data_IF_402566239402
#
_entry.id   IF_402566239402
#
_cell.length_a   1.000
_cell.length_b   1.000
_cell.length_c   1.000
_cell.angle_alpha   90.00
_cell.angle_beta   90.00
_cell.angle_gamma   90.00
#
_symmetry.space_group_name_H-M   'P 1'
#
loop_
_entity.id
_entity.type
_entity.pdbx_description
1 polymer ?
#
# COMPACT_ATOMS: atom_id res chain seq x y z
N UNK A 1 -16.71 -3.19 -3.51
CA UNK A 1 -15.56 -3.44 -3.00
C UNK A 1 -14.72 -3.09 -4.31
N UNK A 2 -13.41 -2.09 -3.76
CA UNK A 2 -12.21 -1.95 -4.90
C UNK A 2 -11.95 -3.33 -5.07
N UNK A 3 -10.75 -3.20 -6.37
CA UNK A 3 -9.96 -4.24 -6.75
C UNK A 3 -8.71 -4.59 -5.71
N UNK A 4 -8.49 -3.81 -4.80
CA UNK A 4 -7.21 -3.74 -3.88
C UNK A 4 -7.99 -4.66 -3.12
N UNK A 5 -9.05 -4.57 -2.35
CA UNK A 5 -9.96 -5.62 -1.32
C UNK A 5 -10.40 -6.72 -1.53
N UNK A 6 -10.46 -7.23 -2.78
CA UNK A 6 -10.38 -8.66 -3.28
C UNK A 6 -9.10 -9.34 -3.44
N UNK A 7 -7.97 -8.02 -3.13
CA UNK A 7 -6.11 -9.05 -3.33
C UNK A 7 -6.44 -9.41 -1.80
N UNK A 8 -5.88 -11.05 -2.26
CA UNK A 8 -4.68 -11.97 -0.66
C UNK A 8 -3.83 -10.96 -0.85
N UNK A 9 -3.61 -11.44 0.34
CA UNK A 9 -1.96 -10.48 0.94
C UNK A 9 -0.78 -10.85 0.63
N UNK A 10 -0.87 -12.01 -0.72
CA UNK A 10 0.00 -12.21 -1.06
C UNK A 10 0.48 -11.84 -2.19
N UNK A 11 -1.22 -11.10 -2.96
CA UNK A 11 -0.92 -10.42 -4.12
C UNK A 11 -0.64 -9.15 -4.13
N UNK A 12 -1.35 -8.77 -2.90
CA UNK A 12 -1.01 -7.37 -2.37
C UNK A 12 0.37 -7.05 -2.13
N UNK A 13 0.97 -7.78 -1.70
CA UNK A 13 2.35 -7.53 -1.27
C UNK A 13 3.38 -7.67 -2.64
N UNK A 14 3.03 -8.54 -3.15
CA UNK A 14 3.94 -8.60 -4.20
C UNK A 14 3.55 -7.46 -5.45
N UNK A 15 2.47 -6.62 -5.09
CA UNK A 15 1.95 -5.45 -6.24
C UNK A 15 2.89 -4.14 -5.74
N UNK A 16 3.20 -4.19 -4.40
CA UNK A 16 3.77 -3.66 -3.40
C UNK A 16 5.43 -2.91 -3.79
N UNK A 17 5.26 -4.38 -3.99
CA UNK A 17 7.04 -4.49 -3.98
C UNK A 17 7.57 -4.08 -5.21
N UNK A 18 6.32 -4.05 -6.69
CA UNK A 18 6.80 -3.79 -8.01
C UNK A 18 6.85 -2.18 -7.72
N UNK A 19 5.79 -1.45 -6.78
CA UNK A 19 5.41 -0.76 -7.16
C UNK A 19 6.82 0.43 -6.13
N UNK A 20 6.86 -0.30 -5.14
CA UNK A 20 8.73 0.20 -4.50
C UNK A 20 9.70 0.10 -5.13
N UNK A 21 9.73 -0.27 -6.71
CA UNK A 21 10.72 -0.82 -7.85
C UNK A 21 11.49 -1.66 -7.50
N UNK A 22 11.16 -2.88 -6.59
CA UNK A 22 11.31 -4.45 -7.16
C UNK A 22 11.58 -4.90 -8.33
N UNK A 23 12.01 -5.81 -9.06
CA UNK A 23 12.00 -6.18 -10.38
C UNK A 23 11.25 -7.26 -9.91
N UNK A 24 10.22 -7.52 -11.19
CA UNK A 24 9.24 -8.73 -11.20
C UNK A 24 9.97 -9.41 -12.15
N UNK A 25 10.14 -10.58 -11.97
CA UNK A 25 11.36 -11.78 -12.77
C UNK A 25 10.57 -13.31 -12.98
N UNK A 26 10.35 -13.76 -13.85
CA UNK A 26 9.87 -15.39 -13.32
C UNK A 26 10.84 -16.37 -14.57
N UNK A 27 11.11 -17.35 -14.47
CA UNK A 27 11.15 -18.25 -15.43
C UNK A 27 9.77 -18.60 -15.92
N UNK A 28 9.57 -18.36 -16.96
CA UNK A 28 8.32 -19.13 -18.34
C UNK A 28 8.27 -20.55 -17.64
N UNK A 29 8.89 -21.16 -17.91
CA UNK A 29 8.80 -22.44 -17.49
C UNK A 29 8.62 -23.15 -16.28
N UNK A 30 8.56 -22.27 -14.90
CA UNK A 30 8.57 -22.61 -12.95
C UNK A 30 7.45 -21.84 -12.93
N UNK A 31 6.44 -22.68 -12.28
CA UNK A 31 4.79 -22.54 -12.26
C UNK A 31 4.81 -21.41 -10.74
N UNK A 32 6.15 -20.35 -10.22
CA UNK A 32 6.00 -19.85 -9.19
C UNK A 32 7.05 -18.20 -9.50
N UNK A 33 6.08 -17.19 -10.07
CA UNK A 33 6.30 -15.96 -9.91
C UNK A 33 6.64 -15.66 -8.62
N UNK A 34 7.93 -15.47 -8.99
CA UNK A 34 8.71 -14.61 -7.72
C UNK A 34 8.79 -12.94 -7.89
N UNK A 35 9.15 -12.00 -7.11
CA UNK A 35 8.72 -10.54 -6.60
C UNK A 35 10.57 -10.44 -6.47
N UNK A 36 11.47 -10.22 -6.55
CA UNK A 36 12.60 -10.07 -6.30
C UNK A 36 13.12 -8.89 -6.18
N UNK A 37 14.10 -8.52 -4.95
CA UNK A 37 15.14 -7.28 -4.60
C UNK A 37 16.55 -7.42 -5.71
N UNK A 38 16.91 -6.14 -6.20
CA UNK A 38 18.03 -6.09 -6.57
C UNK A 38 19.20 -5.70 -5.74
N UNK A 39 19.59 -6.61 -4.93
CA UNK A 39 20.94 -6.62 -4.43
C UNK A 39 21.58 -7.09 -5.36
N UNK A 40 23.13 -7.43 -5.25
CA UNK A 40 23.73 -7.33 -6.36
C UNK A 40 24.04 -9.03 -6.61
N UNK A 41 23.61 -9.73 -5.58
CA UNK A 41 24.40 -11.16 -5.84
C UNK A 41 22.94 -12.43 -4.91
N UNK A 42 21.98 -11.93 -4.75
CA UNK A 42 21.06 -12.81 -4.43
C UNK A 42 19.64 -12.97 -4.51
N UNK A 43 19.13 -13.75 -5.34
CA UNK A 43 17.53 -14.19 -5.78
C UNK A 43 16.91 -14.71 -4.38
N UNK A 44 16.19 -13.90 -3.79
CA UNK A 44 14.91 -14.35 -2.33
C UNK A 44 13.84 -13.31 -2.38
N UNK A 45 12.72 -13.60 -2.52
CA UNK A 45 11.73 -12.52 -2.02
C UNK A 45 12.07 -12.68 -0.43
N UNK A 46 12.31 -11.77 0.44
CA UNK A 46 12.61 -11.78 2.21
C UNK A 46 11.88 -12.88 2.96
N UNK A 47 11.95 -13.81 2.87
CA UNK A 47 11.35 -14.82 3.67
C UNK A 47 10.05 -14.23 4.76
N UNK A 48 10.03 -13.13 4.89
CA UNK A 48 9.66 -12.46 6.38
C UNK A 48 9.01 -10.88 5.60
N UNK A 49 9.19 -10.35 4.60
CA UNK A 49 8.41 -9.78 4.09
C UNK A 49 7.03 -9.65 3.88
N UNK A 50 6.60 -9.21 4.89
CA UNK A 50 4.56 -9.39 4.48
C UNK A 50 3.96 -7.77 5.45
N UNK A 51 4.27 -6.74 4.24
CA UNK A 51 3.70 -5.64 4.64
C UNK A 51 2.50 -5.67 5.19
N UNK A 52 1.19 -6.61 4.71
CA UNK A 52 -0.10 -7.02 5.27
C UNK A 52 -0.11 -8.00 6.29
N UNK A 53 0.82 -8.22 7.16
CA UNK A 53 0.73 -8.81 8.56
C UNK A 53 2.14 -8.38 9.43
N UNK A 54 3.27 -8.20 8.69
CA UNK A 54 4.39 -7.21 9.88
C UNK A 54 4.35 -6.42 9.81
N UNK A 55 3.94 -5.42 10.95
CA UNK A 55 3.98 -3.81 11.39
C UNK A 55 5.21 -2.92 10.74
N UNK A 56 6.37 -4.19 10.83
CA UNK A 56 7.86 -3.31 10.31
C UNK A 56 7.85 -3.28 9.11
N UNK A 57 7.02 -3.75 7.99
CA UNK A 57 7.34 -4.07 6.92
C UNK A 57 5.90 -3.00 6.05
N UNK A 58 5.43 -3.01 7.06
CA UNK A 58 3.87 -2.18 7.21
C UNK A 58 4.48 -0.53 6.95
N UNK A 59 5.17 -0.31 7.89
CA UNK A 59 5.89 0.59 7.95
C UNK A 59 6.42 1.60 6.84
N UNK A 60 7.57 0.01 6.32
CA UNK A 60 8.20 0.58 4.80
C UNK A 60 7.65 1.52 3.74
N UNK A 61 6.40 0.50 3.57
CA UNK A 61 5.16 1.02 2.55
C UNK A 61 4.58 2.24 2.71
N UNK A 62 4.28 2.57 4.07
CA UNK A 62 3.63 3.58 4.38
C UNK A 62 4.73 4.76 4.24
N UNK A 63 5.88 4.60 4.15
CA UNK A 63 7.01 5.80 4.14
C UNK A 63 7.34 5.82 2.67
N UNK A 64 7.24 4.68 1.94
CA UNK A 64 7.77 5.00 0.83
C UNK A 64 5.56 5.71 0.09
N UNK A 65 4.94 5.77 -0.03
CA UNK A 65 3.26 5.79 -0.30
C UNK A 65 3.91 7.67 0.90
N UNK A 66 4.01 8.06 1.31
CA UNK A 66 3.88 9.50 2.34
C UNK A 66 5.00 10.37 1.64
N UNK A 67 6.06 9.45 1.40
CA UNK A 67 6.92 10.41 0.74
C UNK A 67 7.11 10.57 -0.88
N UNK A 68 5.73 9.81 -1.19
CA UNK A 68 5.67 10.10 -2.57
C UNK A 68 4.16 11.06 -2.69
N UNK A 69 3.26 10.95 -1.58
CA UNK A 69 2.00 11.95 -1.78
C UNK A 69 1.56 11.48 -0.32
N UNK A 70 1.77 12.43 0.55
CA UNK A 70 1.23 12.55 2.07
C UNK A 70 -0.03 12.64 2.04
N UNK A 71 -0.84 13.67 1.36
CA UNK A 71 -2.47 14.67 1.39
C UNK A 71 -3.39 13.28 0.65
N UNK A 72 -2.09 12.39 -0.99
CA UNK A 72 -3.23 11.34 -1.02
C UNK A 72 -3.28 10.06 -0.41
N UNK A 73 -2.24 9.70 0.28
CA UNK A 73 -1.83 8.30 1.46
C UNK A 73 -2.65 8.76 2.55
N UNK A 74 -3.34 9.86 2.88
CA UNK A 74 -3.50 10.13 4.27
C UNK A 74 -5.42 9.89 3.72
N UNK A 75 -6.29 10.64 2.11
CA UNK A 75 -7.12 10.27 1.98
C UNK A 75 -7.62 9.00 1.81
N UNK A 76 -6.46 7.96 1.14
CA UNK A 76 -6.51 6.49 0.89
C UNK A 76 -6.46 6.17 2.21
N UNK A 77 -5.89 6.19 3.12
CA UNK A 77 -5.88 4.93 4.78
C UNK A 77 -7.64 5.48 5.18
N UNK A 78 -7.95 6.74 5.28
CA UNK A 78 -9.20 7.09 5.33
C UNK A 78 -10.62 6.35 4.49
N UNK A 79 -9.80 6.38 3.38
CA UNK A 79 -11.18 5.30 2.61
C UNK A 79 -10.88 3.89 3.28
N UNK A 80 -9.67 3.26 2.92
CA UNK A 80 -9.49 1.85 3.41
C UNK A 80 -10.21 1.62 5.05
N UNK A 81 -9.80 2.15 5.97
CA UNK A 81 -10.31 2.11 7.45
C UNK A 81 -11.98 2.33 7.41
N UNK A 82 -12.32 2.65 6.71
CA UNK A 82 -13.67 3.44 6.95
C UNK A 82 -14.47 2.47 5.58
N UNK A 83 -14.09 1.21 4.91
CA UNK A 83 -14.99 0.71 3.84
C UNK A 83 -15.48 1.53 2.80
N UNK A 84 -14.83 2.75 2.39
CA UNK A 84 -15.16 3.49 1.31
C UNK A 84 -16.68 4.07 1.85
N UNK A 85 -16.87 4.54 3.18
CA UNK A 85 -18.03 5.50 3.42
C UNK A 85 -17.90 6.68 3.18
N UNK A 86 -17.84 7.41 1.87
CA UNK A 86 -17.70 8.60 1.45
C UNK A 86 -18.56 9.94 1.73
N UNK A 87 -19.59 9.32 2.90
CA UNK A 87 -20.87 10.51 2.92
C UNK A 87 -20.50 11.22 3.78
N UNK A 88 -19.87 11.47 4.60
CA UNK A 88 -18.75 12.68 5.42
C UNK A 88 -17.57 13.52 5.12
N UNK A 89 -16.98 13.07 4.10
CA UNK A 89 -15.32 13.67 4.10
C UNK A 89 -15.23 14.58 2.65
N UNK A 90 -15.77 14.21 1.54
CA UNK A 90 -15.44 14.72 0.41
C UNK A 90 -15.81 16.44 0.57
N UNK A 91 -16.31 16.91 1.34
CA UNK A 91 -16.86 18.32 1.81
C UNK A 91 -15.50 18.49 2.60
N UNK A 92 -15.05 17.87 3.50
CA UNK A 92 -14.49 18.69 4.53
C UNK A 92 -13.55 20.47 3.93
N UNK A 93 -13.73 21.17 4.75
CA UNK A 93 -12.80 22.55 4.56
C UNK A 93 -11.76 22.24 4.86
N UNK A 94 -10.49 22.66 4.46
CA UNK A 94 -9.28 22.45 5.41
C UNK A 94 -8.90 22.49 6.95
N UNK A 95 -10.20 22.95 7.18
CA UNK A 95 -10.05 23.00 9.24
C UNK A 95 -10.49 21.85 9.70
N UNK A 96 -11.24 21.38 8.78
CA UNK A 96 -11.96 20.02 9.34
C UNK A 96 -11.57 18.62 9.25
N UNK A 97 -10.33 18.61 8.48
CA UNK A 97 -9.42 17.38 8.58
C UNK A 97 -9.15 16.49 9.52
N UNK A 98 -9.45 17.24 11.23
CA UNK A 98 -8.98 17.10 12.28
C UNK A 98 -10.34 16.50 13.09
N UNK A 99 -10.78 15.55 12.89
CA UNK A 99 -11.55 15.31 13.85
C UNK A 99 -10.65 13.93 14.11
N UNK A 100 -10.72 14.16 15.84
CA UNK A 100 -10.13 13.10 16.83
C UNK A 100 -10.02 11.83 16.59
N UNK A 101 -11.25 11.35 16.51
CA UNK A 101 -11.75 10.02 15.86
C UNK A 101 -10.95 9.46 14.55
N UNK A 102 -11.04 10.06 13.78
CA UNK A 102 -10.18 10.02 12.37
C UNK A 102 -8.66 9.60 12.92
N UNK A 103 -8.48 10.58 13.39
CA UNK A 103 -6.71 10.26 13.91
C UNK A 103 -6.84 9.09 14.83
N UNK A 104 -7.53 9.25 15.99
CA UNK A 104 -7.37 7.51 16.18
C UNK A 104 -7.69 6.22 15.57
N UNK A 105 -8.54 6.17 14.15
CA UNK A 105 -8.82 5.05 13.20
C UNK A 105 -7.41 4.89 12.54
N UNK A 106 -6.77 6.20 12.03
CA UNK A 106 -5.74 5.94 11.49
C UNK A 106 -4.36 5.54 12.43
N UNK A 107 -4.18 6.22 13.30
CA UNK A 107 -3.13 5.86 14.12
C UNK A 107 -3.25 4.22 14.33
N UNK A 108 -4.44 3.37 14.43
CA UNK A 108 -4.86 1.82 14.85
C UNK A 108 -5.12 1.17 13.70
N UNK A 109 -4.76 1.90 12.22
CA UNK A 109 -4.70 0.86 11.18
C UNK A 109 -4.36 -0.06 11.03
N UNK A 110 -4.68 -1.49 10.70
CA UNK A 110 -3.75 -2.51 10.66
C UNK A 110 -2.94 -2.61 10.02
N UNK A 111 -1.73 -3.59 9.49
CA UNK A 111 -0.77 -3.15 8.66
C UNK A 111 -1.25 -3.48 7.13
N UNK A 112 -2.77 -4.65 7.19
CA UNK A 112 -3.37 -4.72 5.95
C UNK A 112 -3.79 -2.97 5.71
N UNK A 113 -4.33 -2.50 6.26
CA UNK A 113 -5.09 -1.58 5.87
C UNK A 113 -3.94 -0.48 5.10
N UNK A 114 -3.07 -0.42 6.02
CA UNK A 114 -1.45 0.42 5.95
C UNK A 114 -1.66 0.31 4.44
N UNK A 115 -0.99 -0.92 4.18
CA UNK A 115 -0.49 -2.10 2.43
C UNK A 115 -1.84 -1.93 1.75
N UNK A 116 -3.13 -1.59 1.67
CA UNK A 116 -3.83 -1.20 0.56
C UNK A 116 -3.69 0.29 0.45
N UNK A 117 -3.84 1.02 1.53
CA UNK A 117 -3.81 2.66 1.29
C UNK A 117 -2.58 2.82 0.37
N UNK A 118 -1.03 2.45 1.02
CA UNK A 118 0.26 2.21 0.07
C UNK A 118 -0.41 2.22 -1.43
N UNK A 119 -0.86 0.55 -1.43
CA UNK A 119 -1.05 0.49 -3.16
C UNK A 119 -1.46 1.08 -3.78
N UNK A 120 -3.03 2.15 -3.33
CA UNK A 120 -3.64 3.08 -4.18
C UNK A 120 -2.96 3.92 -4.80
N UNK A 121 -2.41 4.26 -3.58
CA UNK A 121 -1.33 5.82 -3.85
C UNK A 121 -0.09 6.07 -4.31
N UNK A 122 0.73 4.62 -4.39
CA UNK A 122 1.87 4.16 -5.45
C UNK A 122 1.75 3.64 -7.06
N UNK A 123 0.14 3.47 -7.15
CA UNK A 123 -0.39 3.20 -8.07
C UNK A 123 -1.17 3.82 -9.21
N UNK A 124 -1.31 5.30 -8.33
CA UNK A 124 -2.05 6.85 -8.49
C UNK A 124 -0.95 7.36 -9.39
N UNK A 125 0.41 7.28 -9.30
CA UNK A 125 1.47 8.05 -9.89
C UNK A 125 2.45 7.34 -10.72
N UNK A 126 1.95 5.65 -11.11
CA UNK A 126 2.71 5.24 -12.33
C UNK A 126 1.82 5.60 -13.54
N UNK A 127 0.39 6.27 -13.39
CA UNK A 127 0.18 6.73 -14.27
C UNK A 127 0.26 8.31 -15.55
N UNK A 128 1.26 8.73 -14.94
CA UNK A 128 2.42 10.01 -15.82
C UNK A 128 3.06 9.43 -16.27
N UNK A 129 3.60 8.63 -16.61
CA UNK A 129 4.93 8.47 -17.79
C UNK A 129 4.34 8.83 -19.59
N UNK A 130 3.82 9.75 -20.10
CA UNK A 130 3.98 10.05 -21.50
C UNK A 130 5.19 11.26 -21.74
#
# INVERSE_FOLDING_TARGET
>A
MTQVQTMTNPELNRALAVLMGWKAGGDPNKKRDFVWWIDENRFRMPEKWDPCTDPAASLEVEKAAIAKDKTAYIKNLMYVCWRGDYLDYYNLNDDEWVLLSAISDLLTASPRERAEAAYITLLGARAHVD
#
